data_IF_503500524456
#
_entry.id   IF_503500524456
#
_cell.length_a   1.000
_cell.length_b   1.000
_cell.length_c   1.000
_cell.angle_alpha   90.00
_cell.angle_beta   90.00
_cell.angle_gamma   90.00
#
_symmetry.space_group_name_H-M   'P 1'
#
loop_
_entity.id
_entity.type
_entity.pdbx_description
1 polymer ?
#
# COMPACT_ATOMS: atom_id res chain seq x y z
N UNK A 1 -1.52 -12.13 -17.42
CA UNK A 1 -0.61 -10.78 -17.23
C UNK A 1 0.17 -10.50 -18.56
N UNK A 2 -0.34 -9.34 -19.27
CA UNK A 2 0.24 -8.43 -20.37
C UNK A 2 2.09 -8.51 -20.18
N UNK A 3 2.66 -8.74 -21.34
CA UNK A 3 4.06 -9.48 -21.54
C UNK A 3 4.85 -7.70 -21.40
N UNK A 4 3.78 -6.63 -21.44
CA UNK A 4 4.26 -5.43 -21.83
C UNK A 4 4.30 -4.90 -19.91
N UNK A 5 3.45 -5.39 -19.19
CA UNK A 5 3.48 -4.87 -17.92
C UNK A 5 4.54 -5.50 -17.00
N UNK A 6 4.74 -7.01 -17.32
CA UNK A 6 5.67 -7.28 -16.78
C UNK A 6 7.45 -6.94 -16.76
N UNK A 7 7.00 -6.80 -18.15
CA UNK A 7 8.64 -5.49 -18.96
C UNK A 7 8.71 -4.31 -18.06
N UNK A 8 7.65 -3.64 -18.11
CA UNK A 8 7.73 -2.20 -17.53
C UNK A 8 8.19 -2.50 -15.93
N UNK A 9 7.59 -3.38 -15.45
CA UNK A 9 7.85 -3.34 -13.73
C UNK A 9 9.50 -4.05 -13.52
N UNK A 10 9.88 -4.67 -14.70
CA UNK A 10 11.08 -5.25 -14.24
C UNK A 10 12.31 -4.63 -14.77
N UNK A 11 11.74 -3.38 -15.40
CA UNK A 11 12.71 -2.36 -15.72
C UNK A 11 12.56 -1.02 -14.84
N UNK A 12 11.30 -0.51 -14.25
CA UNK A 12 11.46 0.28 -12.75
C UNK A 12 11.87 -0.39 -11.75
N UNK A 13 11.52 -1.80 -11.20
CA UNK A 13 12.26 -2.49 -10.18
C UNK A 13 14.08 -2.74 -10.37
N UNK A 14 14.33 -2.58 -11.31
CA UNK A 14 15.71 -2.84 -11.70
C UNK A 14 16.46 -1.43 -11.17
N UNK A 15 16.38 -0.71 -11.14
CA UNK A 15 16.49 0.45 -10.26
C UNK A 15 16.69 1.05 -8.94
N UNK A 16 15.74 0.22 -8.46
CA UNK A 16 15.16 -0.30 -6.79
C UNK A 16 16.21 -1.54 -6.50
N UNK A 17 16.73 -2.14 -7.23
CA UNK A 17 17.26 -3.52 -7.08
C UNK A 17 18.93 -2.83 -6.74
N UNK A 18 19.18 -2.51 -8.11
CA UNK A 18 20.68 -1.85 -8.06
C UNK A 18 20.94 -0.79 -6.58
N UNK A 19 20.27 0.18 -6.86
CA UNK A 19 20.61 0.81 -5.63
C UNK A 19 20.52 0.37 -4.23
N UNK A 20 19.39 -0.46 -4.16
CA UNK A 20 19.45 -1.19 -2.73
C UNK A 20 20.50 -2.30 -2.55
N UNK A 21 20.97 -2.95 -3.63
CA UNK A 21 22.62 -3.55 -3.30
C UNK A 21 23.81 -2.62 -2.92
N UNK A 22 23.28 -1.56 -3.72
CA UNK A 22 24.35 -0.72 -3.23
C UNK A 22 24.63 0.01 -1.90
N UNK A 23 23.60 0.58 -1.57
CA UNK A 23 22.86 0.85 -0.06
C UNK A 23 23.57 0.06 1.41
N UNK A 24 23.31 -1.40 0.81
CA UNK A 24 23.89 -2.32 1.56
C UNK A 24 25.07 -2.92 1.59
N UNK A 25 25.63 -2.70 0.68
CA UNK A 25 27.32 -3.11 0.35
C UNK A 25 27.98 -2.08 0.68
N UNK A 26 27.71 -0.67 -0.01
CA UNK A 26 29.02 0.38 0.36
C UNK A 26 27.76 1.49 0.65
N UNK A 27 27.53 1.42 1.62
CA UNK A 27 27.05 2.55 2.06
C UNK A 27 27.86 3.83 2.64
N UNK A 28 29.05 3.61 2.62
CA UNK A 28 29.68 5.05 2.68
C UNK A 28 29.92 6.09 1.91
N UNK A 29 29.50 6.33 0.80
CA UNK A 29 29.74 6.95 -0.28
C UNK A 29 27.68 7.72 -0.57
N UNK A 30 27.15 6.86 0.77
CA UNK A 30 25.56 7.86 0.51
C UNK A 30 25.52 8.52 2.32
N UNK A 31 26.70 7.86 3.24
CA UNK A 31 26.45 8.58 4.44
C UNK A 31 26.01 10.25 4.87
N UNK A 32 27.14 10.70 3.78
CA UNK A 32 26.71 12.20 3.70
C UNK A 32 25.44 12.74 3.14
N UNK A 33 25.16 12.01 2.65
CA UNK A 33 23.33 12.53 2.32
C UNK A 33 22.67 11.86 3.34
N UNK A 34 23.08 10.92 3.96
CA UNK A 34 22.73 10.22 5.00
C UNK A 34 22.10 10.83 6.58
N UNK A 35 23.27 11.81 6.69
CA UNK A 35 23.16 12.94 8.02
C UNK A 35 21.73 13.85 7.43
N UNK A 36 21.18 14.17 6.19
CA UNK A 36 20.42 14.58 5.80
C UNK A 36 18.79 13.56 5.91
N UNK A 37 18.91 12.36 5.53
CA UNK A 37 17.96 11.54 5.85
C UNK A 37 17.74 11.74 7.26
N UNK A 38 18.57 11.00 8.68
CA UNK A 38 18.98 11.36 9.82
C UNK A 38 17.99 11.97 10.09
N UNK A 39 18.37 13.48 10.07
CA UNK A 39 17.75 14.54 10.18
C UNK A 39 16.30 14.92 10.00
N UNK A 40 15.95 14.14 8.80
CA UNK A 40 14.38 14.30 8.64
C UNK A 40 13.63 13.06 9.18
N UNK A 41 14.65 11.86 8.98
CA UNK A 41 13.71 10.85 9.53
C UNK A 41 13.50 10.35 11.02
N UNK A 42 14.44 11.23 11.96
CA UNK A 42 14.63 11.38 13.53
C UNK A 42 12.71 11.80 13.29
N UNK A 43 12.97 13.13 13.68
CA UNK A 43 11.21 13.69 13.67
C UNK A 43 9.94 13.09 13.28
N UNK A 44 10.30 12.46 12.25
CA UNK A 44 8.87 11.26 11.87
C UNK A 44 8.94 10.55 12.57
N UNK A 45 9.91 9.60 12.82
CA UNK A 45 10.28 8.54 13.66
C UNK A 45 9.45 8.95 15.30
N UNK A 46 10.47 9.75 15.96
CA UNK A 46 9.96 10.64 17.39
C UNK A 46 8.44 10.77 17.46
N UNK A 47 8.01 11.11 16.21
CA UNK A 47 6.09 11.82 16.05
C UNK A 47 5.75 10.04 15.86
N UNK A 48 5.64 9.68 15.20
CA UNK A 48 5.14 8.62 14.87
C UNK A 48 5.50 7.08 16.22
N UNK A 49 6.26 6.66 17.18
CA UNK A 49 6.83 6.06 18.34
C UNK A 49 5.69 6.93 19.16
N UNK A 50 5.02 5.60 19.72
CA UNK A 50 4.81 5.74 21.18
C UNK A 50 6.10 5.63 21.74
N UNK A 51 5.83 6.66 23.41
CA UNK A 51 7.32 6.61 24.19
C UNK A 51 8.12 5.14 24.59
N UNK A 52 8.19 3.99 23.91
CA UNK A 52 8.52 3.08 24.42
C UNK A 52 9.83 2.54 23.04
N UNK A 53 9.49 2.95 21.74
CA UNK A 53 10.33 2.44 20.80
C UNK A 53 11.75 3.44 20.46
N UNK A 54 11.61 4.83 21.26
CA UNK A 54 12.34 5.58 20.81
C UNK A 54 13.93 5.01 21.03
N UNK A 55 14.15 3.92 21.71
CA UNK A 55 15.47 3.15 22.34
C UNK A 55 15.94 2.52 21.31
N UNK A 56 15.03 2.18 20.18
CA UNK A 56 15.38 1.30 19.33
C UNK A 56 15.80 1.53 17.88
N UNK A 57 15.64 3.16 18.07
CA UNK A 57 15.91 3.89 16.69
C UNK A 57 17.50 3.89 16.34
N UNK A 58 17.89 3.39 15.13
CA UNK A 58 19.35 3.58 14.83
C UNK A 58 19.90 4.97 15.36
N UNK A 59 20.79 5.03 15.88
CA UNK A 59 21.73 6.57 16.38
C UNK A 59 22.67 6.86 14.68
N UNK A 60 22.84 5.33 14.48
CA UNK A 60 23.84 5.70 13.03
C UNK A 60 23.18 5.62 11.79
N UNK A 61 23.71 7.17 11.14
CA UNK A 61 22.91 6.86 9.69
C UNK A 61 23.19 5.90 8.94
N UNK A 62 24.31 5.07 8.56
CA UNK A 62 24.79 3.75 8.20
C UNK A 62 23.19 3.04 8.09
N UNK A 63 22.83 2.87 9.85
CA UNK A 63 21.72 1.80 9.77
C UNK A 63 20.36 2.20 8.89
N UNK A 64 20.06 3.56 8.91
CA UNK A 64 18.77 4.07 8.12
C UNK A 64 19.24 3.69 6.62
N UNK A 65 20.71 3.96 6.11
CA UNK A 65 20.59 3.67 4.74
C UNK A 65 20.52 2.21 4.62
N UNK A 66 21.31 1.46 5.20
CA UNK A 66 21.08 -0.18 5.39
C UNK A 66 19.40 -0.67 4.92
N UNK A 67 18.56 0.43 6.10
CA UNK A 67 17.39 -0.30 6.35
C UNK A 67 16.42 0.08 4.88
N UNK A 68 16.87 1.46 4.46
CA UNK A 68 16.35 1.96 3.12
C UNK A 68 16.80 1.38 1.36
N UNK A 69 17.64 0.99 2.03
CA UNK A 69 18.15 -0.25 0.70
C UNK A 69 17.50 -1.71 0.82
N UNK A 70 17.96 -2.05 1.99
CA UNK A 70 16.95 -3.78 2.14
C UNK A 70 15.52 -3.22 1.89
N UNK A 71 14.91 -2.33 2.44
CA UNK A 71 13.59 -1.82 1.69
C UNK A 71 13.88 -1.74 0.22
N UNK A 72 14.38 -0.77 -0.40
CA UNK A 72 14.41 -1.26 -1.66
C UNK A 72 14.91 -2.20 -2.59
N UNK A 73 15.37 -3.51 -2.47
CA UNK A 73 15.90 -4.67 -2.79
C UNK A 73 14.82 -5.24 -2.75
N UNK A 74 13.95 -5.38 -1.41
CA UNK A 74 12.99 -6.17 -1.57
C UNK A 74 11.96 -6.05 -1.60
N UNK A 75 11.16 -4.51 -1.80
CA UNK A 75 10.44 -3.90 -2.51
C UNK A 75 10.72 -3.82 -4.34
N UNK A 76 11.70 -4.21 -5.06
CA UNK A 76 12.08 -4.35 -6.50
C UNK A 76 12.44 -5.57 -6.32
N UNK A 77 12.75 -6.65 -5.74
CA UNK A 77 12.31 -8.03 -6.43
C UNK A 77 11.03 -8.21 -6.59
N UNK A 78 10.37 -7.50 -5.13
CA UNK A 78 9.02 -8.12 -4.98
C UNK A 78 7.94 -7.42 -6.21
N UNK A 79 8.59 -6.60 -7.07
CA UNK A 79 7.83 -5.42 -7.58
C UNK A 79 7.93 -6.41 -9.30
N UNK A 80 9.16 -6.60 -9.17
CA UNK A 80 9.67 -7.37 -10.86
C UNK A 80 8.69 -9.01 -10.81
N UNK A 81 9.06 -9.44 -9.59
CA UNK A 81 8.29 -11.20 -9.94
C UNK A 81 6.91 -10.79 -9.67
N UNK A 82 6.28 -9.61 -9.03
CA UNK A 82 4.91 -9.68 -8.65
C UNK A 82 4.36 -9.82 -8.01
N UNK A 83 5.54 -10.41 -6.63
CA UNK A 83 4.79 -10.80 -5.19
C UNK A 83 4.56 -9.75 -4.54
N UNK A 84 3.39 -9.45 -3.49
CA UNK A 84 2.72 -8.69 -3.02
C UNK A 84 2.88 -7.04 -3.79
N UNK A 85 2.83 -7.14 -5.33
CA UNK A 85 2.88 -6.01 -5.41
C UNK A 85 2.17 -4.89 -5.69
N UNK A 86 1.55 -4.25 -5.26
CA UNK A 86 0.99 -3.44 -4.06
C UNK A 86 1.83 -3.02 -3.00
N UNK A 87 1.96 -3.83 -2.05
CA UNK A 87 2.68 -3.05 -1.10
C UNK A 87 4.20 -2.69 -1.01
N UNK A 88 4.45 -3.80 -1.96
CA UNK A 88 5.76 -3.63 -2.70
C UNK A 88 6.21 -2.61 -3.25
N UNK A 89 5.22 -1.66 -3.97
CA UNK A 89 5.38 -0.28 -5.05
C UNK A 89 5.08 0.15 -3.80
N UNK A 90 3.99 0.63 -3.08
CA UNK A 90 4.06 1.31 -1.62
C UNK A 90 5.12 1.54 -0.92
N UNK A 91 5.93 0.63 -0.50
CA UNK A 91 7.04 0.57 -0.07
C UNK A 91 8.29 1.29 -0.62
N UNK A 92 8.15 0.78 -1.96
CA UNK A 92 9.46 2.10 -2.64
C UNK A 92 9.17 3.27 -2.58
N UNK A 93 7.90 3.93 -2.75
CA UNK A 93 7.10 5.05 -3.31
C UNK A 93 7.60 5.99 -1.70
N UNK A 94 7.71 5.10 -0.54
CA UNK A 94 7.93 5.52 0.89
C UNK A 94 9.10 5.86 0.96
N UNK A 95 10.07 4.88 0.76
CA UNK A 95 11.84 4.87 0.51
C UNK A 95 12.27 5.95 -0.02
N UNK A 96 11.68 6.09 -1.57
CA UNK A 96 12.04 7.09 -2.34
C UNK A 96 11.83 8.44 -2.23
N UNK A 97 10.28 8.82 -1.29
CA UNK A 97 10.35 10.03 -0.65
C UNK A 97 11.51 10.90 0.08
N UNK A 98 11.95 10.63 1.43
CA UNK A 98 13.45 11.22 1.79
C UNK A 98 14.76 11.24 0.43
N UNK A 99 14.80 9.88 -0.55
CA UNK A 99 15.89 11.09 -1.28
C UNK A 99 15.37 11.96 -2.41
N UNK A 100 14.20 11.61 -2.32
CA UNK A 100 13.74 12.88 -3.28
C UNK A 100 13.88 14.51 -2.32
N UNK A 101 13.42 14.42 -1.27
CA UNK A 101 13.73 15.94 -0.56
C UNK A 101 15.06 16.08 -0.69
N UNK A 102 16.03 14.93 -0.39
CA UNK A 102 17.61 15.76 -0.14
C UNK A 102 18.03 16.02 -1.41
N UNK A 103 18.02 15.52 -3.03
CA UNK A 103 18.29 15.94 -3.50
C UNK A 103 17.63 17.44 -4.66
N UNK A 104 16.90 17.99 -3.51
CA UNK A 104 16.47 19.26 -4.11
C UNK A 104 17.75 20.28 -4.56
N UNK A 105 17.53 20.41 -5.55
CA UNK A 105 18.47 21.52 -6.59
C UNK A 105 19.12 22.49 -5.40
N UNK A 106 20.00 22.89 -4.52
CA UNK A 106 20.91 24.40 -4.17
C UNK A 106 21.01 25.25 -5.04
N UNK A 107 20.48 25.90 -4.92
CA UNK A 107 20.80 27.25 -5.16
C UNK A 107 22.08 28.20 -4.58
N UNK A 108 22.90 27.75 -3.85
CA UNK A 108 24.74 28.20 -3.27
C UNK A 108 25.40 27.73 -4.47
N UNK A 109 24.80 26.17 -4.86
CA UNK A 109 26.18 25.58 -5.51
C UNK A 109 26.42 26.47 -7.07
N UNK A 110 27.83 26.06 -7.57
CA UNK A 110 28.24 26.19 -8.93
C UNK A 110 26.62 25.76 -9.83
N UNK A 111 27.05 26.73 -11.33
CA UNK A 111 26.11 26.38 -12.15
C UNK A 111 26.16 25.03 -12.48
N UNK A 112 27.45 24.50 -13.09
CA UNK A 112 27.95 23.09 -13.30
C UNK A 112 27.09 22.00 -12.37
N UNK A 113 27.13 22.11 -11.18
CA UNK A 113 26.71 20.97 -10.08
C UNK A 113 25.75 21.03 -9.97
N UNK A 114 24.87 22.50 -9.86
CA UNK A 114 23.38 22.67 -9.99
C UNK A 114 22.68 21.97 -11.09
N UNK A 115 23.25 21.68 -12.43
CA UNK A 115 22.97 21.25 -13.43
C UNK A 115 22.40 19.90 -13.19
N UNK A 116 23.60 19.42 -12.97
CA UNK A 116 23.78 17.84 -12.39
C UNK A 116 22.53 17.87 -11.19
N UNK A 117 22.98 18.00 -10.27
CA UNK A 117 21.79 18.00 -9.07
C UNK A 117 20.24 18.09 -9.86
N UNK A 118 19.92 18.74 -10.56
CA UNK A 118 18.36 18.95 -11.12
C UNK A 118 18.30 18.01 -11.87
N UNK A 119 19.23 17.27 -12.80
CA UNK A 119 18.53 16.01 -13.44
C UNK A 119 18.86 14.96 -12.55
N UNK A 120 19.72 14.55 -11.46
CA UNK A 120 19.59 13.59 -10.87
C UNK A 120 17.66 13.78 -9.77
N UNK A 121 17.25 15.12 -9.46
CA UNK A 121 16.17 15.18 -8.19
C UNK A 121 14.69 15.10 -9.78
N UNK A 122 15.24 15.39 -10.52
CA UNK A 122 13.99 15.11 -11.67
C UNK A 122 13.91 13.19 -11.87
N UNK A 123 14.91 12.68 -11.87
CA UNK A 123 14.80 11.25 -12.18
C UNK A 123 14.81 10.73 -11.03
N UNK A 124 15.21 11.26 -9.81
CA UNK A 124 14.48 10.39 -9.03
C UNK A 124 12.70 11.06 -8.60
N UNK A 125 12.43 11.77 -9.35
CA UNK A 125 10.61 12.09 -9.22
C UNK A 125 9.85 11.64 -10.29
N UNK A 126 10.57 11.23 -11.27
CA UNK A 126 10.11 10.44 -12.84
C UNK A 126 10.01 9.13 -11.84
N UNK A 127 10.91 8.42 -11.02
CA UNK A 127 10.81 7.09 -10.72
C UNK A 127 9.87 6.80 -9.42
N UNK A 128 9.52 8.14 -8.54
CA UNK A 128 8.81 7.90 -7.42
C UNK A 128 7.19 8.30 -7.98
N UNK A 129 7.30 9.00 -9.03
CA UNK A 129 6.11 8.83 -10.34
C UNK A 129 5.47 7.38 -10.23
N UNK A 130 6.49 6.98 -11.22
CA UNK A 130 6.49 5.16 -11.98
C UNK A 130 6.10 4.32 -10.85
N UNK A 131 6.40 4.43 -9.50
CA UNK A 131 6.51 3.60 -8.42
C UNK A 131 5.05 4.06 -7.78
N UNK A 132 4.70 5.30 -7.73
CA UNK A 132 3.48 5.53 -7.19
C UNK A 132 2.52 5.06 -8.11
N UNK A 133 2.29 5.10 -9.64
CA UNK A 133 1.48 4.67 -10.47
C UNK A 133 1.61 3.10 -9.94
N UNK A 134 2.59 2.41 -10.42
CA UNK A 134 2.21 0.81 -9.87
C UNK A 134 2.30 0.59 -8.70
N UNK A 135 1.53 1.36 -7.27
CA UNK A 135 1.59 0.87 -5.67
C UNK A 135 -0.47 0.88 -6.27
N UNK A 136 -1.05 1.98 -7.31
CA UNK A 136 -2.41 1.57 -7.84
C UNK A 136 -2.97 1.49 -8.59
N UNK A 137 -1.80 0.41 -8.99
CA UNK A 137 -2.60 -0.23 -10.17
C UNK A 137 -3.14 -1.98 -9.68
N UNK A 138 -4.43 -2.17 -10.22
CA UNK A 138 -4.94 -3.05 -9.90
C UNK A 138 -5.04 -4.40 -10.29
N UNK A 139 -4.07 -4.36 -11.58
CA UNK A 139 -4.34 -5.66 -12.98
C UNK A 139 -5.72 -6.05 -12.77
N UNK A 140 -6.92 -5.70 -12.81
CA UNK A 140 -8.46 -5.66 -13.12
C UNK A 140 -8.36 -6.88 -12.14
N UNK A 141 -7.69 -6.91 -10.92
CA UNK A 141 -7.94 -7.65 -9.59
C UNK A 141 -9.42 -7.01 -8.61
N UNK A 142 -10.36 -7.14 -8.31
CA UNK A 142 -11.11 -6.65 -7.75
C UNK A 142 -10.25 -6.24 -6.60
N UNK A 143 -10.37 -4.74 -5.91
CA UNK A 143 -9.57 -4.26 -4.77
C UNK A 143 -10.30 -5.02 -3.18
N UNK A 144 -9.45 -4.89 -2.87
CA UNK A 144 -9.97 -5.37 -0.91
C UNK A 144 -11.36 -4.68 -0.97
N UNK A 145 -11.59 -2.96 -1.31
CA UNK A 145 -12.97 -2.34 -1.20
C UNK A 145 -13.79 -2.80 -2.36
N UNK A 146 -13.62 -3.53 -2.70
CA UNK A 146 -14.57 -3.64 -3.80
C UNK A 146 -15.23 -5.40 -3.49
N UNK A 147 -13.91 -5.89 -2.65
CA UNK A 147 -14.42 -7.66 -2.17
C UNK A 147 -15.28 -7.08 -0.40
N UNK A 148 -14.92 -6.03 0.12
CA UNK A 148 -15.79 -6.29 1.15
C UNK A 148 -16.53 -5.58 0.81
N UNK A 149 -17.38 -4.67 0.02
CA UNK A 149 -18.62 -4.05 -1.25
C UNK A 149 -19.20 -5.21 -1.36
N UNK A 150 -18.82 -6.32 -2.42
CA UNK A 150 -19.57 -7.42 -2.45
C UNK A 150 -20.12 -8.17 -1.23
N UNK A 151 -18.81 -8.61 -0.15
CA UNK A 151 -19.25 -9.13 0.74
C UNK A 151 -20.47 -8.56 1.50
N UNK A 152 -20.41 -7.14 2.05
CA UNK A 152 -21.55 -6.53 2.44
C UNK A 152 -22.76 -7.29 1.98
N UNK A 153 -22.82 -6.73 0.36
CA UNK A 153 -24.05 -6.97 -0.38
C UNK A 153 -24.93 -8.12 -0.81
N UNK A 154 -23.93 -9.25 -0.57
CA UNK A 154 -24.02 -10.42 -0.33
C UNK A 154 -24.73 -11.15 1.39
N UNK A 155 -24.20 -10.03 2.65
CA UNK A 155 -25.10 -9.85 3.43
C UNK A 155 -26.32 -9.73 3.63
N UNK A 156 -26.64 -8.46 3.12
CA UNK A 156 -27.57 -7.53 2.80
C UNK A 156 -28.67 -8.51 2.24
N UNK A 157 -28.72 -8.87 1.10
CA UNK A 157 -29.17 -10.48 0.59
C UNK A 157 -29.93 -11.10 1.04
N UNK A 158 -28.94 -11.72 1.63
CA UNK A 158 -29.26 -12.71 2.65
C UNK A 158 -29.91 -12.75 3.83
N UNK A 159 -29.60 -11.55 4.96
CA UNK A 159 -30.79 -10.68 5.71
C UNK A 159 -32.04 -10.96 5.06
N UNK A 160 -32.06 -10.13 3.89
CA UNK A 160 -33.74 -9.50 3.17
C UNK A 160 -34.50 -11.00 3.22
N UNK A 161 -33.61 -11.64 2.15
CA UNK A 161 -34.23 -12.79 2.43
C UNK A 161 -34.71 -13.87 3.24
N UNK A 162 -34.11 -13.68 3.78
CA UNK A 162 -34.43 -14.45 5.31
C UNK A 162 -35.44 -13.58 6.44
N UNK A 163 -35.58 -12.49 5.94
CA UNK A 163 -36.85 -11.22 6.79
C UNK A 163 -38.23 -11.66 5.69
N UNK A 164 -38.03 -11.53 4.34
CA UNK A 164 -38.80 -12.13 3.89
C UNK A 164 -39.68 -13.31 3.92
N UNK A 165 -38.51 -14.40 4.23
CA UNK A 165 -39.10 -15.99 5.04
C UNK A 165 -39.56 -16.19 5.74
N UNK A 166 -39.18 -15.28 7.03
CA UNK A 166 -40.24 -15.49 8.33
C UNK A 166 -40.91 -14.59 8.11
N UNK A 167 -41.55 -13.34 7.07
CA UNK A 167 -42.94 -12.41 7.11
C UNK A 167 -43.51 -13.59 6.19
N UNK A 168 -43.52 -14.43 5.40
CA UNK A 168 -44.04 -15.46 4.35
C UNK A 168 -44.40 -16.72 5.64
N UNK A 169 -43.48 -16.88 6.69
CA UNK A 169 -43.82 -18.22 7.83
C UNK A 169 -45.01 -17.63 8.41
N UNK A 170 -44.95 -16.33 9.00
CA UNK A 170 -45.90 -15.75 9.84
C UNK A 170 -47.40 -15.92 9.05
N UNK A 171 -47.51 -15.25 7.72
CA UNK A 171 -48.89 -15.07 6.92
C UNK A 171 -49.29 -16.09 6.56
N UNK A 172 -48.24 -17.27 6.29
CA UNK A 172 -49.13 -18.95 6.63
C UNK A 172 -49.72 -19.47 7.71
N UNK A 173 -48.98 -18.99 8.90
CA UNK A 173 -49.42 -19.47 10.28
C UNK A 173 -51.04 -18.78 10.10
N UNK A 174 -50.99 -17.56 10.17
CA UNK A 174 -52.02 -16.85 10.42
C UNK A 174 -53.23 -17.12 9.59
N UNK A 175 -52.96 -17.52 8.10
CA UNK A 175 -54.03 -18.09 7.24
C UNK A 175 -54.08 -19.58 7.44
N UNK A 176 -53.65 -20.35 8.54
CA UNK A 176 -53.67 -21.55 8.91
C UNK A 176 -54.37 -21.57 10.39
N UNK A 177 -54.07 -21.07 11.05
CA UNK A 177 -55.19 -20.32 11.98
C UNK A 177 -56.60 -19.47 11.88
N UNK A 178 -56.51 -18.79 10.97
CA UNK A 178 -58.18 -18.80 10.44
C UNK A 178 -58.78 -19.48 9.91
N UNK A 179 -58.33 -20.99 9.03
CA UNK A 179 -58.95 -21.57 8.61
C UNK A 179 -59.39 -23.01 9.17
N UNK A 180 -58.92 -22.82 10.97
CA UNK A 180 -58.97 -23.91 11.40
C UNK A 180 -59.76 -23.35 12.71
N UNK A 181 -59.98 -21.86 12.92
CA UNK A 181 -60.88 -21.23 13.38
C UNK A 181 -62.64 -21.17 13.04
N UNK A 182 -62.58 -21.13 11.40
CA UNK A 182 -63.55 -21.47 10.82
C UNK A 182 -64.42 -22.55 10.62
N UNK A 183 -63.32 -23.90 10.29
CA UNK A 183 -63.56 -25.36 10.28
C UNK A 183 -64.22 -25.75 12.14
N UNK A 184 -63.80 -25.14 13.04
CA UNK A 184 -64.00 -25.82 14.30
C UNK A 184 -65.70 -24.69 14.53
N UNK A 185 -65.93 -23.49 13.76
CA UNK A 185 -67.00 -22.95 14.18
C UNK A 185 -68.56 -23.86 13.48
N UNK A 186 -67.99 -24.32 12.04
CA UNK A 186 -68.66 -24.92 11.77
C UNK A 186 -69.14 -26.46 11.57
N UNK A 187 -68.07 -27.20 12.57
CA UNK A 187 -68.72 -27.92 13.37
C UNK A 187 -69.46 -28.42 14.85
N UNK A 188 -69.60 -26.87 14.98
CA UNK A 188 -70.37 -27.09 16.72
C UNK A 188 -71.83 -26.19 16.43
N UNK A 189 -72.25 -26.05 15.05
CA UNK A 189 -73.64 -25.74 14.67
C UNK A 189 -74.04 -27.12 14.24
#
# INVERSE_FOLDING_TARGET
>A
MSILRFASRSMLASYFIVDGIKAISNPEPLVTDAEKVTDIALPIAQRVSPGNVGSYLPEEPKTWVRIIGASELVGGVGLAFGIARRPSAALLTLAMIPQVLISRPDRSLAHSERVANRSVFFSRLALLGGVGLAAQDTEGKPGISWRAEQARKALIKQRNERLVAKQRRKKLAEKAKGKVAKAKAAVTT
#
